data_IF_752320449609
#
_entry.id   IF_752320449609
#
_cell.length_a   1.000
_cell.length_b   1.000
_cell.length_c   1.000
_cell.angle_alpha   90.00
_cell.angle_beta   90.00
_cell.angle_gamma   90.00
#
_symmetry.space_group_name_H-M   'P 1'
#
loop_
_entity.id
_entity.type
_entity.pdbx_description
1 polymer ?
#
# COMPACT_ATOMS: atom_id res chain seq x y z
N UNK A 1 19.15 8.52 -10.75
CA UNK A 1 17.79 7.59 -9.72
C UNK A 1 17.68 7.30 -11.10
N UNK A 2 17.25 5.70 -10.61
CA UNK A 2 16.27 4.61 -11.69
C UNK A 2 14.82 4.99 -11.55
N UNK A 3 14.33 4.55 -12.37
CA UNK A 3 12.51 5.21 -13.06
C UNK A 3 11.99 4.56 -11.45
N UNK A 4 11.92 3.38 -11.36
CA UNK A 4 11.78 2.75 -9.90
C UNK A 4 11.69 3.67 -8.72
N UNK A 5 12.78 4.28 -8.27
CA UNK A 5 13.30 4.92 -7.28
C UNK A 5 12.49 6.09 -7.44
N UNK A 6 12.75 6.61 -8.47
CA UNK A 6 11.52 7.72 -8.47
C UNK A 6 10.00 7.81 -8.39
N UNK A 7 9.77 6.44 -8.81
CA UNK A 7 8.05 6.29 -8.70
C UNK A 7 8.30 5.68 -7.59
N UNK A 8 8.84 5.36 -6.34
CA UNK A 8 8.71 4.68 -5.19
C UNK A 8 9.17 6.12 -4.06
N UNK A 9 9.91 6.95 -4.01
CA UNK A 9 10.09 8.34 -4.08
C UNK A 9 8.57 9.13 -4.12
N UNK A 10 8.08 8.99 -4.98
CA UNK A 10 6.92 9.91 -5.15
C UNK A 10 5.19 8.93 -4.60
N UNK A 11 5.65 7.74 -4.37
CA UNK A 11 4.73 7.15 -4.24
C UNK A 11 4.82 7.30 -2.17
N UNK A 12 5.57 7.43 -1.85
CA UNK A 12 5.92 7.65 -0.24
C UNK A 12 5.49 8.73 -0.02
N UNK A 13 6.07 10.08 -0.78
CA UNK A 13 5.45 11.55 -0.73
C UNK A 13 3.84 11.80 -0.64
N UNK A 14 3.47 10.89 -1.69
CA UNK A 14 1.99 10.78 -1.46
C UNK A 14 0.98 10.02 -0.71
N UNK A 15 1.88 9.71 0.26
CA UNK A 15 1.08 8.82 1.35
C UNK A 15 1.42 9.21 2.32
N UNK A 16 1.33 10.04 3.11
CA UNK A 16 1.75 10.63 4.77
C UNK A 16 0.99 9.95 5.65
N UNK A 17 -0.62 10.00 5.62
CA UNK A 17 -1.19 9.73 6.45
C UNK A 17 -1.14 8.34 6.67
N UNK A 18 -1.39 7.85 8.25
CA UNK A 18 -1.38 6.62 8.49
C UNK A 18 -2.00 5.28 8.07
N UNK A 19 -3.39 6.21 7.82
CA UNK A 19 -4.21 5.23 8.19
C UNK A 19 -4.42 5.14 6.51
N UNK A 20 -4.10 5.65 5.22
CA UNK A 20 -4.13 5.88 4.33
C UNK A 20 -2.61 4.48 3.71
N UNK A 21 -1.88 4.84 4.54
CA UNK A 21 -0.52 3.45 4.59
C UNK A 21 -1.28 2.71 4.99
N UNK A 22 -1.99 2.20 5.90
CA UNK A 22 -2.30 0.79 6.42
C UNK A 22 -3.41 0.24 5.18
N UNK A 23 -4.21 1.38 4.75
CA UNK A 23 -5.21 0.59 3.33
C UNK A 23 -4.31 0.51 2.46
N UNK A 24 -3.20 0.85 2.05
CA UNK A 24 -2.58 0.36 1.29
C UNK A 24 -1.69 -0.79 1.04
N UNK A 25 -1.20 -1.23 2.57
CA UNK A 25 -0.79 -2.22 3.01
C UNK A 25 -1.57 -3.48 2.98
N UNK A 26 -3.15 -3.53 3.04
CA UNK A 26 -3.95 -4.13 3.07
C UNK A 26 -4.38 -4.47 1.36
N UNK A 27 -4.28 -3.31 0.74
CA UNK A 27 -4.58 -3.42 -0.58
C UNK A 27 -3.26 -4.55 -1.18
N UNK A 28 -2.44 -4.57 -0.86
CA UNK A 28 -1.06 -5.22 -1.34
C UNK A 28 -1.36 -6.49 -0.88
N UNK A 29 -1.57 -6.33 0.51
CA UNK A 29 -2.29 -8.20 1.19
C UNK A 29 -3.22 -8.76 0.07
N UNK A 30 -4.34 -8.17 -0.03
CA UNK A 30 -5.39 -8.96 -1.30
C UNK A 30 -5.05 -8.66 -2.55
N UNK A 31 -4.11 -8.03 -2.94
CA UNK A 31 -3.54 -8.30 -4.37
C UNK A 31 -2.76 -9.80 -4.38
N UNK A 32 -2.10 -9.97 -3.26
CA UNK A 32 -1.53 -11.01 -3.24
C UNK A 32 -2.05 -12.18 -2.93
N UNK A 33 -3.12 -11.91 -2.07
CA UNK A 33 -4.94 -13.19 -1.69
C UNK A 33 -4.86 -13.70 -3.17
N UNK A 34 -5.78 -12.16 -3.92
CA UNK A 34 -6.35 -12.63 -5.14
C UNK A 34 -5.53 -13.65 -6.26
N UNK A 35 -4.31 -13.38 -6.17
CA UNK A 35 -3.18 -14.38 -7.27
C UNK A 35 -3.23 -15.45 -6.74
N UNK A 36 -3.30 -15.76 -5.61
CA UNK A 36 -3.51 -17.43 -4.86
C UNK A 36 -5.24 -18.08 -5.02
N UNK A 37 -5.82 -16.96 -4.61
CA UNK A 37 -7.36 -17.26 -4.39
C UNK A 37 -7.88 -17.36 -5.83
N UNK A 38 -6.76 -16.99 -7.09
CA UNK A 38 -7.80 -17.62 -8.56
C UNK A 38 -7.51 -19.03 -9.23
N UNK A 39 -6.83 -19.64 -8.27
CA UNK A 39 -6.99 -20.89 -8.36
C UNK A 39 -7.40 -22.03 -7.33
N UNK A 40 -8.22 -21.23 -6.49
CA UNK A 40 -9.32 -22.16 -5.83
C UNK A 40 -10.70 -21.42 -5.94
N UNK A 41 -10.99 -20.78 -5.94
CA UNK A 41 -12.46 -19.40 -6.09
C UNK A 41 -11.98 -18.75 -6.81
N UNK A 42 -12.49 -18.35 -8.09
CA UNK A 42 -12.58 -17.19 -8.81
C UNK A 42 -13.04 -15.75 -8.30
N UNK A 43 -14.72 -16.39 -7.93
CA UNK A 43 -15.13 -15.17 -6.94
C UNK A 43 -14.92 -14.54 -6.13
N UNK A 44 -14.41 -15.10 -4.78
CA UNK A 44 -13.02 -14.85 -3.71
C UNK A 44 -11.81 -14.26 -4.91
N UNK A 45 -11.25 -14.29 -5.72
CA UNK A 45 -10.67 -13.03 -6.67
C UNK A 45 -10.95 -11.91 -6.61
N UNK A 46 -12.11 -12.38 -7.60
CA UNK A 46 -13.20 -11.04 -7.55
C UNK A 46 -13.47 -9.96 -6.57
N UNK A 47 -13.66 -10.54 -5.28
CA UNK A 47 -14.07 -9.34 -4.40
C UNK A 47 -12.70 -8.93 -3.98
N UNK A 48 -11.69 -9.71 -3.78
CA UNK A 48 -10.08 -9.07 -3.50
C UNK A 48 -10.14 -7.73 -4.30
N UNK A 49 -10.14 -7.91 -5.92
CA UNK A 49 -9.93 -7.02 -6.62
C UNK A 49 -10.43 -5.96 -6.41
N UNK A 50 -12.05 -6.11 -6.22
CA UNK A 50 -13.26 -4.75 -6.11
C UNK A 50 -12.24 -4.51 -4.62
N UNK A 51 -12.32 -4.93 -3.46
CA UNK A 51 -11.88 -4.24 -1.95
C UNK A 51 -10.38 -3.72 -2.68
N UNK A 52 -9.39 -4.06 -3.33
CA UNK A 52 -8.37 -3.50 -3.35
C UNK A 52 -8.12 -2.06 -4.38
N UNK A 53 -9.27 -1.83 -4.92
CA UNK A 53 -9.48 -0.33 -5.85
C UNK A 53 -10.24 0.37 -4.57
N UNK A 54 -11.28 0.12 -3.67
CA UNK A 54 -12.28 0.05 -2.53
C UNK A 54 -11.14 0.66 -1.90
N UNK A 55 -9.85 0.44 -1.58
CA UNK A 55 -8.93 0.51 0.22
C UNK A 55 -8.32 1.77 -0.88
N UNK A 56 -7.59 1.45 -2.46
CA UNK A 56 -6.51 2.42 -2.15
C UNK A 56 -7.62 3.69 -2.90
N UNK A 57 -8.12 3.75 -3.32
CA UNK A 57 -9.12 4.73 -4.27
C UNK A 57 -9.73 5.77 -2.91
N UNK A 58 -10.24 4.89 -2.12
CA UNK A 58 -10.79 5.59 -0.57
C UNK A 58 -10.13 5.95 0.23
N UNK A 59 -8.74 5.52 0.28
CA UNK A 59 -7.43 5.67 0.92
C UNK A 59 -7.38 7.56 0.59
N UNK A 60 -7.10 7.63 -0.59
CA UNK A 60 -7.06 8.89 -0.98
C UNK A 60 -8.18 9.95 -1.35
N UNK A 61 -9.10 9.41 -1.43
CA UNK A 61 -10.59 10.22 -1.62
C UNK A 61 -10.86 10.64 -0.07
N UNK A 62 -10.80 9.94 0.91
CA UNK A 62 -11.33 10.15 2.41
C UNK A 62 -9.89 10.81 3.55
N UNK A 63 -8.81 10.25 3.12
CA UNK A 63 -8.00 10.25 3.73
C UNK A 63 -6.90 11.56 3.81
N UNK A 64 -6.17 11.18 2.49
CA UNK A 64 -4.99 11.96 1.69
C UNK A 64 -5.81 13.12 0.65
N UNK A 65 -6.47 13.21 0.78
CA UNK A 65 -7.31 14.27 -0.64
C UNK A 65 -6.27 14.82 -1.40
N UNK A 66 -5.06 14.00 -2.39
CA UNK A 66 -4.47 13.83 -2.92
C UNK A 66 -4.58 13.15 -4.60
N UNK A 67 -3.94 13.33 -5.33
CA UNK A 67 -4.46 12.72 -6.28
C UNK A 67 -3.25 11.12 -6.77
N UNK A 68 -3.53 9.64 -6.58
CA UNK A 68 -2.82 8.63 -6.59
C UNK A 68 -1.73 8.87 -7.11
N UNK A 69 -0.51 7.94 -6.89
CA UNK A 69 0.95 8.05 -7.11
C UNK A 69 0.66 7.20 -9.00
N UNK A 70 -0.05 6.04 -9.44
CA UNK A 70 -0.27 5.75 -10.43
C UNK A 70 -0.76 6.79 -11.49
N UNK A 71 -1.48 8.01 -11.39
CA UNK A 71 -1.48 9.00 -12.28
C UNK A 71 -0.42 9.59 -13.05
N UNK A 72 0.90 9.40 -12.38
CA UNK A 72 1.95 10.04 -12.89
C UNK A 72 3.05 8.55 -13.39
N UNK A 73 2.58 7.65 -12.40
CA UNK A 73 3.69 6.35 -12.87
C UNK A 73 2.66 5.29 -13.07
N UNK A 74 2.49 4.89 -14.24
CA UNK A 74 1.16 4.13 -14.20
C UNK A 74 2.15 2.42 -14.52
N UNK A 75 1.24 1.56 -13.54
CA UNK A 75 1.71 0.44 -13.41
C UNK A 75 3.17 -0.11 -12.65
N UNK A 76 3.71 0.65 -12.72
CA UNK A 76 5.12 0.92 -12.03
C UNK A 76 4.54 1.07 -10.37
N UNK A 77 3.76 2.05 -10.36
CA UNK A 77 3.39 2.22 -8.96
C UNK A 77 3.05 1.25 -8.00
N UNK A 78 2.32 0.19 -8.39
CA UNK A 78 1.90 -1.29 -7.52
C UNK A 78 3.21 -1.74 -7.35
N UNK A 79 4.33 -1.96 -8.00
CA UNK A 79 5.47 -2.90 -7.68
C UNK A 79 5.85 -1.68 -6.87
N UNK A 80 6.23 -0.62 -7.12
CA UNK A 80 6.27 0.39 -6.15
C UNK A 80 5.86 0.44 -4.69
N UNK A 81 4.89 0.03 -4.65
CA UNK A 81 3.55 0.00 -3.90
C UNK A 81 3.62 -1.28 -2.71
N UNK A 82 4.18 -2.29 -3.39
CA UNK A 82 4.65 -3.76 -2.76
C UNK A 82 6.04 -3.77 -2.25
N UNK A 83 6.83 -3.43 -3.02
CA UNK A 83 8.32 -2.68 -2.42
C UNK A 83 8.06 -2.43 -0.93
N UNK A 84 7.75 -1.18 -1.04
CA UNK A 84 7.06 -0.61 0.34
C UNK A 84 6.68 -0.90 1.34
N UNK A 85 5.29 -2.18 1.12
CA UNK A 85 4.92 -2.65 1.74
C UNK A 85 5.76 -3.89 2.41
N UNK A 86 6.82 -4.68 1.61
CA UNK A 86 7.73 -5.56 2.21
C UNK A 86 8.37 -5.00 3.52
N UNK A 87 9.26 -4.25 2.77
CA UNK A 87 9.69 -3.22 3.62
C UNK A 87 9.53 -2.70 5.04
N UNK A 88 8.28 -2.56 5.13
CA UNK A 88 7.31 -2.06 6.27
C UNK A 88 7.00 -3.53 6.94
N UNK A 89 7.14 -4.69 6.45
CA UNK A 89 6.36 -5.92 7.14
C UNK A 89 5.42 -5.76 7.03
N UNK A 90 4.22 -5.12 6.10
CA UNK A 90 3.08 -4.86 5.94
C UNK A 90 2.40 -4.08 6.85
N UNK A 91 2.75 -2.73 7.36
CA UNK A 91 3.07 -2.12 8.75
C UNK A 91 3.18 -2.54 9.56
N UNK A 92 3.69 -3.57 9.95
CA UNK A 92 3.87 -3.90 11.19
C UNK A 92 5.00 -3.73 11.93
N UNK A 93 5.93 -3.02 10.75
CA UNK A 93 7.30 -1.93 11.91
C UNK A 93 6.58 -0.85 12.09
N UNK A 94 5.64 0.30 11.21
CA UNK A 94 5.50 1.12 11.75
C UNK A 94 4.05 1.27 13.15
N UNK A 95 3.69 0.08 13.22
CA UNK A 95 2.83 -0.22 14.51
C UNK A 95 4.07 -0.47 15.74
N UNK A 96 4.57 -1.28 15.73
CA UNK A 96 5.97 -1.33 16.47
C UNK A 96 6.72 -0.19 17.23
N UNK A 97 7.06 0.95 16.14
CA UNK A 97 7.57 2.04 15.93
C UNK A 97 6.46 2.88 16.83
N UNK A 98 5.13 3.07 16.67
CA UNK A 98 3.95 3.38 17.69
C UNK A 98 4.47 3.11 19.40
N UNK A 99 4.10 1.70 19.06
CA UNK A 99 4.63 1.25 20.45
C UNK A 99 5.39 1.54 21.34
N UNK A 100 6.65 1.37 20.76
CA UNK A 100 8.32 1.66 21.31
C UNK A 100 7.82 3.08 21.64
N UNK A 101 7.17 3.67 21.23
CA UNK A 101 7.39 5.27 21.83
C UNK A 101 8.78 6.28 21.64
N UNK A 102 8.69 6.89 21.93
CA UNK A 102 10.38 8.30 21.99
C UNK A 102 11.51 7.82 23.16
N UNK A 103 10.75 6.53 24.20
CA UNK A 103 11.93 6.09 25.15
C UNK A 103 12.12 5.11 25.53
N UNK A 104 12.38 4.55 23.79
CA UNK A 104 13.37 3.28 23.57
C UNK A 104 14.71 3.80 23.17
N UNK A 105 15.23 5.05 23.03
CA UNK A 105 16.75 5.12 22.68
C UNK A 105 17.22 5.31 23.85
N UNK A 106 17.97 4.63 24.80
CA UNK A 106 18.98 4.76 25.95
C UNK A 106 19.42 3.70 25.72
#
# INVERSE_FOLDING_TARGET
>A
MSYFQEAKAHFIASHQNPINQALHHLTNALAIAAVVLLFFDWRLTLLCLILTQVFALGGHAVFEKNEPAFVKYPGITILASLSWSFEHWFGLRQILSYVKGPGARG
#
